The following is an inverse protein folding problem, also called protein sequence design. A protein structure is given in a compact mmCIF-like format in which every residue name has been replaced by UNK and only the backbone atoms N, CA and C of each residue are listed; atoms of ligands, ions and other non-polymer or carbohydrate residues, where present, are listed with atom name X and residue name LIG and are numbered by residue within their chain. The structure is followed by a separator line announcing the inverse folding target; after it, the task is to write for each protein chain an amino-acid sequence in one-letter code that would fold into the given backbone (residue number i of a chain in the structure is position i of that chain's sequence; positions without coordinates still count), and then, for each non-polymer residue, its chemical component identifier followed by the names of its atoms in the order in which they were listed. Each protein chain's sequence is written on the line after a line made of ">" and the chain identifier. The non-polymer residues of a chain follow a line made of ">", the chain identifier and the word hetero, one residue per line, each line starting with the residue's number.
data_IF_923407675368
#
_entry.id   IF_923407675368
#
_cell.length_a   1.000
_cell.length_b   1.000
_cell.length_c   1.000
_cell.angle_alpha   90.00
_cell.angle_beta   90.00
_cell.angle_gamma   90.00
#
_symmetry.space_group_name_H-M   'P 1'
#
loop_
_entity.id
_entity.type
_entity.pdbx_description
1 polymer ?
#
# COMPACT_ATOMS: atom_id res chain seq x y z
N UNK A 1 -21.54 -3.87 -26.75
CA UNK A 1 -21.93 -3.46 -25.07
C UNK A 1 -20.87 -2.98 -24.82
N UNK A 2 -20.58 -1.55 -24.61
CA UNK A 2 -19.58 -0.81 -23.70
C UNK A 2 -20.88 -0.26 -22.75
N UNK A 3 -20.47 -0.95 -20.91
CA UNK A 3 -21.72 -0.97 -20.36
C UNK A 3 -20.79 0.57 -19.83
N UNK A 4 -21.51 1.40 -19.42
CA UNK A 4 -21.64 2.53 -18.67
C UNK A 4 -21.24 2.29 -17.80
N UNK A 5 -20.03 3.02 -17.12
CA UNK A 5 -19.27 3.18 -15.80
C UNK A 5 -19.66 3.97 -15.29
N UNK A 6 -20.81 4.85 -14.43
CA UNK A 6 -21.43 5.69 -13.81
C UNK A 6 -19.96 6.40 -13.06
N UNK A 7 -19.82 7.52 -13.25
CA UNK A 7 -18.76 8.42 -12.22
C UNK A 7 -19.63 8.56 -10.82
N UNK A 8 -19.60 7.49 -10.35
CA UNK A 8 -19.11 7.50 -9.06
C UNK A 8 -18.62 8.55 -8.48
N UNK A 9 -19.11 9.54 -7.47
CA UNK A 9 -18.31 10.02 -6.50
C UNK A 9 -17.55 9.22 -5.60
N UNK A 10 -16.52 8.37 -6.37
CA UNK A 10 -15.69 7.37 -5.24
C UNK A 10 -15.22 8.20 -4.58
N UNK A 11 -14.96 8.06 -3.05
CA UNK A 11 -13.91 8.24 -2.17
C UNK A 11 -12.29 7.73 -2.50
N UNK A 12 -12.05 7.65 -2.04
CA UNK A 12 -10.29 6.46 -2.05
C UNK A 12 -10.30 5.43 -2.73
N UNK A 13 -9.68 5.31 -4.38
CA UNK A 13 -9.88 4.07 -5.06
C UNK A 13 -9.03 3.36 -4.66
N UNK A 14 -8.59 1.87 -4.07
CA UNK A 14 -7.95 1.54 -3.45
C UNK A 14 -7.33 -0.22 -4.29
N UNK A 15 -6.25 0.05 -5.06
CA UNK A 15 -5.76 -1.31 -5.76
C UNK A 15 -5.30 -2.09 -4.55
N UNK A 16 -5.89 -3.30 -4.77
CA UNK A 16 -5.39 -4.47 -3.94
C UNK A 16 -4.54 -6.11 -3.94
N UNK A 17 -4.00 -5.72 -4.73
CA UNK A 17 -2.97 -6.74 -6.04
C UNK A 17 -4.23 -7.56 -6.52
N UNK A 18 -3.29 -8.37 -7.59
CA UNK A 18 -2.09 -9.00 -7.13
C UNK A 18 -1.32 -8.30 -7.85
N UNK A 19 -0.17 -8.99 -8.13
CA UNK A 19 1.11 -7.95 -8.81
C UNK A 19 1.20 -7.41 -9.63
N UNK A 20 0.31 -8.07 -10.82
CA UNK A 20 0.70 -7.11 -11.84
C UNK A 20 -0.42 -6.10 -12.05
N UNK A 21 -1.77 -5.99 -10.84
CA UNK A 21 -2.21 -4.98 -10.59
C UNK A 21 -1.48 -3.54 -10.01
N UNK A 22 -0.45 -3.81 -9.23
CA UNK A 22 0.49 -3.20 -8.63
C UNK A 22 1.44 -2.53 -9.60
N UNK A 23 1.81 -3.17 -10.07
CA UNK A 23 2.96 -3.08 -11.26
C UNK A 23 2.45 -1.87 -12.31
N UNK A 24 0.79 -2.24 -12.75
CA UNK A 24 0.22 -1.04 -13.35
C UNK A 24 -0.49 -0.22 -12.78
N UNK A 25 -0.23 0.21 -11.29
CA UNK A 25 -0.97 0.83 -10.18
C UNK A 25 -0.09 1.83 -9.39
N UNK A 26 1.06 1.18 -9.43
CA UNK A 26 2.14 2.07 -8.84
C UNK A 26 2.39 3.54 -9.69
N UNK A 27 2.79 3.69 -10.73
CA UNK A 27 2.98 5.03 -11.39
C UNK A 27 2.06 5.75 -11.39
N UNK A 28 1.02 5.67 -10.95
CA UNK A 28 -0.53 6.06 -10.79
C UNK A 28 -1.10 6.62 -9.43
N UNK A 29 -0.51 5.92 -8.26
CA UNK A 29 -0.62 5.74 -6.98
C UNK A 29 -0.59 7.37 -6.38
N UNK A 30 -0.96 7.84 -5.36
CA UNK A 30 -0.75 9.19 -4.82
C UNK A 30 -0.31 8.36 -3.33
N UNK A 31 -1.02 7.35 -3.18
CA UNK A 31 -0.49 6.95 -1.61
C UNK A 31 -0.48 5.05 -1.76
N UNK A 32 0.77 4.62 -0.54
CA UNK A 32 0.95 3.43 -0.62
C UNK A 32 0.66 3.30 1.14
N UNK A 33 -0.56 2.10 1.25
CA UNK A 33 -0.69 1.78 2.17
C UNK A 33 0.22 0.29 2.67
N UNK A 34 1.78 0.88 3.08
CA UNK A 34 2.26 -0.61 2.73
C UNK A 34 2.26 -1.06 4.62
N UNK A 35 2.12 -2.39 5.07
CA UNK A 35 2.16 -3.14 5.71
C UNK A 35 3.61 -4.42 5.91
N UNK A 36 4.69 -3.91 6.86
CA UNK A 36 5.66 -4.64 6.67
C UNK A 36 5.73 -5.82 7.91
N UNK A 37 5.61 -6.70 7.68
CA UNK A 37 5.86 -8.14 8.48
C UNK A 37 7.10 -8.81 8.38
N UNK A 38 7.22 -8.45 9.60
CA UNK A 38 8.63 -9.16 10.29
C UNK A 38 8.75 -10.85 10.35
N UNK A 39 8.39 -11.31 9.33
CA UNK A 39 8.35 -12.96 9.01
C UNK A 39 9.12 -13.61 7.94
N UNK A 40 9.73 -14.07 8.30
CA UNK A 40 10.81 -15.62 7.32
C UNK A 40 9.42 -16.48 6.51
N UNK A 41 8.64 -15.69 5.27
CA UNK A 41 8.12 -16.11 4.77
C UNK A 41 8.07 -17.27 3.53
N UNK A 42 7.78 -18.06 3.31
CA UNK A 42 7.98 -19.09 2.27
C UNK A 42 6.86 -18.29 0.95
N UNK A 43 7.18 -17.81 -0.08
CA UNK A 43 6.29 -17.33 -1.54
C UNK A 43 7.01 -17.46 -2.30
N UNK A 44 6.64 -17.06 -3.65
CA UNK A 44 6.57 -17.29 -4.93
C UNK A 44 6.18 -15.71 -5.89
N UNK A 45 5.76 -14.81 -4.89
CA UNK A 45 5.39 -13.42 -5.30
C UNK A 45 5.54 -12.66 -4.17
N UNK A 46 5.96 -11.24 -4.75
CA UNK A 46 6.71 -10.11 -4.14
C UNK A 46 5.76 -8.82 -4.71
N UNK A 47 5.83 -7.65 -3.72
CA UNK A 47 5.54 -6.72 -3.45
C UNK A 47 6.87 -6.40 -4.75
N UNK A 48 6.30 -5.51 -5.88
CA UNK A 48 6.87 -4.90 -6.84
C UNK A 48 8.23 -3.57 -6.50
N UNK A 49 9.15 -3.81 -7.05
CA UNK A 49 9.68 -2.79 -6.20
C UNK A 49 9.69 -1.34 -6.80
N UNK A 50 9.88 -0.34 -5.52
CA UNK A 50 9.58 1.02 -5.72
C UNK A 50 10.76 1.60 -5.46
N UNK A 51 10.89 2.74 -5.53
CA UNK A 51 11.74 3.89 -5.35
C UNK A 51 11.13 4.29 -3.65
N UNK A 52 12.07 4.08 -2.47
CA UNK A 52 11.36 4.71 -1.42
C UNK A 52 12.23 5.98 -1.56
N UNK A 53 12.92 6.38 -1.96
CA UNK A 53 13.10 7.75 -2.13
C UNK A 53 12.11 8.88 -2.61
N UNK A 54 11.42 8.52 -3.37
CA UNK A 54 10.12 9.18 -4.10
C UNK A 54 8.93 9.26 -3.09
N UNK A 55 9.06 8.17 -2.08
CA UNK A 55 7.90 8.42 -0.75
C UNK A 55 8.12 8.93 0.26
N UNK A 56 7.11 9.62 1.33
CA UNK A 56 7.20 10.11 2.08
C UNK A 56 6.51 9.54 3.11
N UNK A 57 6.95 8.94 4.16
CA UNK A 57 6.44 8.20 5.41
C UNK A 57 5.31 9.16 6.34
N UNK A 58 4.33 9.36 6.32
CA UNK A 58 3.35 10.18 6.71
C UNK A 58 2.51 9.45 8.36
N UNK A 59 2.42 8.31 8.52
CA UNK A 59 2.25 7.32 9.62
C UNK A 59 2.74 6.48 9.73
N UNK A 60 3.42 6.27 11.03
CA UNK A 60 3.81 4.68 11.39
C UNK A 60 3.18 3.97 12.03
N UNK A 61 2.79 2.86 12.05
CA UNK A 61 1.84 2.09 13.10
C UNK A 61 2.68 0.98 13.38
N UNK A 62 4.08 1.41 13.88
CA UNK A 62 4.68 -0.07 14.35
C UNK A 62 4.30 0.15 15.83
N UNK A 63 4.12 -1.32 16.34
CA UNK A 63 3.81 -1.54 17.77
C UNK A 63 4.67 -0.98 18.57
N UNK A 64 4.13 -0.21 19.71
CA UNK A 64 4.91 0.33 20.81
C UNK A 64 6.34 -0.64 21.26
N UNK A 65 7.11 0.26 21.10
CA UNK A 65 8.62 -0.51 21.47
C UNK A 65 8.47 -0.65 22.77
N UNK A 66 9.29 -1.73 23.70
CA UNK A 66 8.99 -2.06 24.97
C UNK A 66 9.92 -1.10 25.62
N UNK A 67 8.79 -0.60 26.71
CA UNK A 67 9.56 0.72 27.16
C UNK A 67 9.25 2.37 26.79
N UNK A 68 8.22 2.49 25.39
CA UNK A 68 8.12 3.63 25.01
C UNK A 68 6.75 4.18 25.86
N UNK A 69 6.72 5.10 25.83
CA UNK A 69 5.19 5.29 26.85
C UNK A 69 4.43 5.63 25.83
N UNK A 70 2.89 5.37 25.92
CA UNK A 70 1.92 6.03 25.08
C UNK A 70 1.51 7.46 24.77
N UNK A 71 1.73 7.75 23.75
CA UNK A 71 1.87 9.19 23.54
C UNK A 71 0.19 8.95 23.53
N UNK A 72 -0.53 9.79 24.15
CA UNK A 72 -1.85 10.36 24.08
C UNK A 72 -2.11 11.74 23.44
#
# INVERSE_FOLDING_TARGET
>A
MRSAWKHRTLGEVMVIGGVELYVMALPLCEHIYLTEIHANLSGNTWFPDYDAGEWRARQDRSPARPGQPLST
#
